data_IF_850720805357
#
_entry.id   IF_850720805357
#
_cell.length_a   1.000
_cell.length_b   1.000
_cell.length_c   1.000
_cell.angle_alpha   90.00
_cell.angle_beta   90.00
_cell.angle_gamma   90.00
#
_symmetry.space_group_name_H-M   'P 1'
#
loop_
_entity.id
_entity.type
_entity.pdbx_description
1 polymer ?
#
# COMPACT_ATOMS: atom_id res chain seq x y z
N UNK A 1 -7.20 -20.40 14.80
CA UNK A 1 -6.01 -19.75 15.32
C UNK A 1 -5.18 -18.45 14.84
N UNK A 2 -5.35 -18.42 13.29
CA UNK A 2 -4.47 -17.57 12.65
C UNK A 2 -5.35 -16.10 12.79
N UNK A 3 -6.48 -15.53 12.85
CA UNK A 3 -7.70 -15.08 12.50
C UNK A 3 -7.39 -13.90 14.37
N UNK A 4 -7.21 -14.93 15.06
CA UNK A 4 -6.61 -13.96 16.55
C UNK A 4 -5.45 -13.66 16.65
N UNK A 5 -4.26 -14.20 15.69
CA UNK A 5 -3.00 -14.08 15.48
C UNK A 5 -2.91 -12.56 15.03
N UNK A 6 -3.30 -12.40 13.63
CA UNK A 6 -3.63 -10.94 13.06
C UNK A 6 -4.29 -9.88 13.69
N UNK A 7 -5.34 -10.16 14.50
CA UNK A 7 -6.45 -9.45 15.58
C UNK A 7 -5.58 -9.07 16.60
N UNK A 8 -4.62 -9.94 17.32
CA UNK A 8 -3.31 -9.27 18.38
C UNK A 8 -2.78 -8.31 17.70
N UNK A 9 -2.01 -8.98 16.68
CA UNK A 9 -1.03 -8.24 16.11
C UNK A 9 -1.75 -6.78 15.67
N UNK A 10 -2.70 -6.88 15.05
CA UNK A 10 -3.15 -5.08 15.17
C UNK A 10 -3.29 -4.56 15.81
N UNK A 11 -3.62 -5.38 17.63
CA UNK A 11 -3.99 -4.60 18.46
C UNK A 11 -5.75 -4.27 18.54
N UNK A 12 -6.46 -5.43 18.04
CA UNK A 12 -8.16 -4.95 17.47
C UNK A 12 -8.59 -6.51 18.30
N UNK A 13 -9.80 -5.93 19.26
CA UNK A 13 -10.24 -6.96 19.81
C UNK A 13 -11.37 -7.95 18.77
N UNK A 14 -11.08 -9.33 19.01
CA UNK A 14 -12.24 -9.86 18.01
C UNK A 14 -13.91 -9.49 18.94
N UNK A 15 -14.01 -8.97 19.92
CA UNK A 15 -15.43 -8.26 19.94
C UNK A 15 -16.22 -7.32 19.33
N UNK A 16 -15.01 -6.83 19.23
CA UNK A 16 -15.42 -5.49 18.50
C UNK A 16 -15.60 -5.59 16.80
N UNK A 17 -14.65 -6.26 16.18
CA UNK A 17 -14.64 -6.48 14.57
C UNK A 17 -14.63 -7.60 14.35
N UNK A 18 -15.42 -8.12 13.34
CA UNK A 18 -15.23 -9.37 12.16
C UNK A 18 -14.06 -9.10 10.72
N UNK A 19 -13.32 -10.93 11.17
CA UNK A 19 -12.18 -10.37 10.19
C UNK A 19 -12.76 -11.32 8.72
N UNK A 20 -12.51 -11.04 7.37
CA UNK A 20 -12.93 -11.71 6.49
C UNK A 20 -11.31 -11.00 5.52
N UNK A 21 -10.91 -12.53 4.98
CA UNK A 21 -9.70 -12.46 4.40
C UNK A 21 -10.15 -12.55 2.69
N UNK A 22 -9.23 -12.12 1.99
CA UNK A 22 -9.30 -11.82 0.73
C UNK A 22 -7.86 -12.38 -0.31
N UNK A 23 -8.23 -12.48 -1.26
CA UNK A 23 -7.25 -12.86 -2.28
C UNK A 23 -6.06 -11.71 -2.47
N UNK A 24 -6.42 -10.56 -2.24
CA UNK A 24 -5.33 -9.40 -2.66
C UNK A 24 -5.67 -7.88 -1.89
N UNK A 25 -5.74 -7.05 -1.85
CA UNK A 25 -6.08 -5.66 -1.20
C UNK A 25 -7.10 -5.31 -2.41
N UNK A 26 -6.92 -5.38 -3.50
CA UNK A 26 -7.82 -4.87 -4.73
C UNK A 26 -9.07 -5.79 -4.03
N UNK A 27 -9.45 -6.94 -4.47
CA UNK A 27 -10.21 -7.48 -3.77
C UNK A 27 -11.05 -6.86 -2.67
N UNK A 28 -10.14 -6.71 -1.54
CA UNK A 28 -10.63 -6.10 0.19
C UNK A 28 -11.53 -4.78 -0.58
N UNK A 29 -10.77 -3.61 -1.24
CA UNK A 29 -11.45 -2.55 -1.57
C UNK A 29 -12.67 -2.54 -2.44
N UNK A 30 -12.51 -3.49 -3.09
CA UNK A 30 -13.70 -3.59 -4.15
C UNK A 30 -15.02 -4.20 -3.66
N UNK A 31 -14.84 -5.54 -2.28
CA UNK A 31 -16.03 -5.76 -1.31
C UNK A 31 -16.65 -4.52 -1.13
N UNK A 32 -15.10 -3.74 -0.32
CA UNK A 32 -15.85 -2.52 0.50
C UNK A 32 -17.15 -1.55 -0.61
N UNK A 33 -16.52 -0.98 -1.58
CA UNK A 33 -17.14 -0.47 -2.42
C UNK A 33 -18.54 -1.37 -3.31
N UNK A 34 -18.33 -2.31 -3.62
CA UNK A 34 -19.60 -3.46 -3.71
C UNK A 34 -20.58 -3.73 -2.82
N UNK A 35 -20.30 -3.46 -1.15
CA UNK A 35 -21.54 -3.43 -0.33
C UNK A 35 -21.68 -2.75 0.68
N UNK A 36 -20.96 -1.09 0.43
CA UNK A 36 -21.67 -0.22 1.21
C UNK A 36 -22.40 0.29 0.86
N UNK A 37 -23.49 1.46 1.43
CA UNK A 37 -24.77 1.73 0.92
C UNK A 37 -24.84 3.09 0.40
N UNK A 38 -24.08 3.24 -0.76
CA UNK A 38 -24.00 4.68 -1.73
C UNK A 38 -25.71 4.72 -1.91
N UNK A 39 -26.21 3.91 -2.14
CA UNK A 39 -27.57 4.95 -2.50
C UNK A 39 -28.01 5.87 -1.50
N UNK A 40 -28.07 5.62 0.41
CA UNK A 40 -28.04 6.41 1.29
C UNK A 40 -26.88 7.12 1.66
N UNK A 41 -25.99 6.81 1.82
CA UNK A 41 -24.51 7.70 1.99
C UNK A 41 -23.71 8.18 0.34
N UNK A 42 -24.67 8.72 -0.27
CA UNK A 42 -23.72 9.10 -1.39
C UNK A 42 -22.50 9.60 -1.66
N UNK A 43 -21.90 9.87 -0.85
CA UNK A 43 -20.53 10.56 -1.18
C UNK A 43 -19.20 9.33 -0.48
N UNK A 44 -18.17 9.57 -1.51
CA UNK A 44 -16.71 8.87 -0.92
C UNK A 44 -15.92 10.00 -0.89
N UNK A 45 -15.05 10.03 -0.02
CA UNK A 45 -13.84 10.65 -0.34
C UNK A 45 -12.65 9.82 -0.19
N UNK A 46 -11.51 10.02 -0.82
CA UNK A 46 -10.21 9.10 -0.87
C UNK A 46 -9.28 10.05 -0.72
N UNK A 47 -7.77 9.72 -0.05
CA UNK A 47 -6.77 10.21 0.26
C UNK A 47 -5.36 9.73 -0.04
N UNK A 48 -5.06 9.76 -1.29
CA UNK A 48 -3.87 9.17 -1.87
C UNK A 48 -3.27 9.85 -2.95
N UNK A 49 -2.23 10.28 -2.82
CA UNK A 49 -1.31 10.77 -3.24
C UNK A 49 -0.70 9.96 -4.62
N UNK A 50 -0.98 9.12 -4.62
CA UNK A 50 -0.36 8.32 -6.10
C UNK A 50 -1.83 7.42 -6.32
N UNK A 51 -1.33 6.36 -7.75
CA UNK A 51 -2.11 6.23 -8.36
C UNK A 51 -2.42 4.53 -7.87
N UNK A 52 -2.77 4.19 -7.43
CA UNK A 52 -3.54 2.93 -6.23
C UNK A 52 -4.61 1.77 -7.14
N UNK A 53 -4.53 0.91 -7.64
CA UNK A 53 -5.34 -0.03 -8.32
C UNK A 53 -6.15 0.03 -7.41
N UNK A 54 -6.27 -0.77 -6.22
CA UNK A 54 -7.26 -1.04 -5.39
C UNK A 54 -8.25 0.27 -4.63
N UNK A 55 -7.82 1.34 -4.81
CA UNK A 55 -8.34 2.67 -4.90
C UNK A 55 -9.59 2.50 -5.93
N UNK A 56 -8.63 2.28 -7.07
CA UNK A 56 -9.54 2.65 -8.41
C UNK A 56 -10.63 1.99 -8.02
N UNK A 57 -10.49 0.52 -8.17
CA UNK A 57 -11.75 -0.48 -7.84
C UNK A 57 -12.95 -0.45 -6.79
N UNK A 58 -12.12 0.26 -6.12
CA UNK A 58 -13.06 0.97 -5.07
C UNK A 58 -13.96 2.01 -5.54
N UNK A 59 -13.21 2.98 -6.26
CA UNK A 59 -14.03 4.47 -7.37
C UNK A 59 -14.91 3.40 -8.24
N UNK A 60 -14.40 2.90 -9.00
CA UNK A 60 -15.45 2.26 -9.98
C UNK A 60 -16.51 1.10 -9.63
N UNK A 61 -16.49 0.46 -8.52
CA UNK A 61 -17.93 -0.27 -7.70
C UNK A 61 -18.45 0.93 -6.89
N UNK A 62 -18.14 1.51 -6.11
CA UNK A 62 -18.90 2.98 -5.58
C UNK A 62 -19.68 3.74 -7.10
N UNK A 63 -18.69 4.07 -7.87
CA UNK A 63 -19.45 4.96 -9.16
C UNK A 63 -21.08 4.23 -9.66
N UNK A 64 -20.52 2.44 -9.97
CA UNK A 64 -21.40 1.48 -10.08
C UNK A 64 -22.56 1.85 -9.42
N UNK A 65 -22.89 2.16 -8.01
CA UNK A 65 -23.94 2.42 -6.92
C UNK A 65 -24.01 3.68 -6.69
N UNK A 66 -24.06 4.77 -7.46
CA UNK A 66 -24.34 6.19 -7.59
C UNK A 66 -23.49 6.99 -6.54
N UNK A 67 -22.25 6.22 -5.86
CA UNK A 67 -21.51 7.64 -5.48
C UNK A 67 -20.35 8.51 -6.37
N UNK A 68 -20.84 9.61 -5.15
CA UNK A 68 -20.08 10.80 -6.07
C UNK A 68 -18.73 10.72 -4.94
N UNK A 69 -17.60 10.63 -5.73
CA UNK A 69 -15.91 10.73 -5.64
C UNK A 69 -15.62 12.03 -6.03
N UNK A 70 -14.58 12.17 -4.69
CA UNK A 70 -14.02 13.29 -4.63
C UNK A 70 -12.69 12.90 -4.00
N UNK A 71 -11.41 13.20 -4.82
CA UNK A 71 -9.91 13.18 -3.82
C UNK A 71 -9.41 14.45 -3.03
N UNK A 72 -8.64 13.88 -2.35
CA UNK A 72 -7.82 15.23 -1.78
C UNK A 72 -6.65 15.60 -2.46
N UNK A 73 -6.31 16.96 -2.06
CA UNK A 73 -4.96 17.22 -2.87
C UNK A 73 -3.81 17.31 -2.10
N UNK A 74 -2.77 17.53 -2.26
CA UNK A 74 -1.45 17.32 -2.10
C UNK A 74 -0.39 18.20 -2.46
N UNK A 75 0.18 19.22 -1.47
CA UNK A 75 0.72 19.84 -1.48
C UNK A 75 2.40 20.10 -1.95
N UNK A 76 2.70 20.16 -3.27
CA UNK A 76 4.09 20.22 -3.78
C UNK A 76 4.75 20.79 -3.21
N UNK A 77 6.19 20.81 -2.76
CA UNK A 77 6.85 19.35 -3.06
C UNK A 77 6.76 18.54 -2.24
N UNK A 78 6.46 18.53 -0.87
CA UNK A 78 6.30 18.02 0.08
C UNK A 78 5.02 16.84 0.50
N UNK A 79 3.95 16.48 -0.32
CA UNK A 79 2.63 15.59 -0.69
C UNK A 79 2.27 16.00 0.83
N UNK A 80 2.22 16.53 1.38
CA UNK A 80 1.17 17.11 2.26
C UNK A 80 -0.28 16.91 2.09
N UNK A 81 -1.10 16.91 2.81
CA UNK A 81 -2.51 16.98 2.84
C UNK A 81 -2.39 18.66 2.75
N UNK A 82 -3.67 18.62 1.26
CA UNK A 82 -4.30 20.27 1.42
C UNK A 82 -5.11 19.96 2.75
N UNK A 83 -4.67 20.47 3.94
CA UNK A 83 -5.71 19.92 5.29
C UNK A 83 -7.29 20.99 5.33
N UNK A 84 -6.95 22.52 4.53
CA UNK A 84 -8.06 23.52 4.38
C UNK A 84 -9.18 23.06 3.54
N UNK A 85 -8.70 22.38 2.30
CA UNK A 85 -9.53 21.88 1.45
C UNK A 85 -10.00 20.13 1.87
N UNK A 86 -9.74 19.59 2.29
CA UNK A 86 -9.92 18.48 3.12
C UNK A 86 -10.75 18.54 4.43
N UNK A 87 -10.94 19.49 4.91
CA UNK A 87 -11.88 20.28 6.05
C UNK A 87 -12.98 20.51 5.19
N UNK A 88 -12.91 21.57 4.20
CA UNK A 88 -13.91 21.72 3.11
C UNK A 88 -14.55 20.63 2.88
N UNK A 89 -14.19 19.76 1.98
CA UNK A 89 -14.64 18.16 1.73
C UNK A 89 -15.59 17.61 2.55
N UNK A 90 -14.65 17.22 4.11
CA UNK A 90 -15.89 16.49 5.32
C UNK A 90 -16.67 17.55 5.60
N UNK A 91 -16.52 18.98 5.59
CA UNK A 91 -17.77 20.13 6.41
C UNK A 91 -18.82 20.29 5.73
N UNK A 92 -18.62 20.28 4.35
CA UNK A 92 -19.73 20.77 2.84
C UNK A 92 -20.82 19.64 3.20
N UNK A 93 -21.63 19.87 4.40
CA UNK A 93 -23.02 19.44 4.18
C UNK A 93 -23.96 20.04 5.66
N UNK A 94 -22.87 21.54 6.02
CA UNK A 94 -23.66 21.88 7.09
C UNK A 94 -24.70 23.27 6.83
N UNK A 95 -24.62 23.43 5.48
CA UNK A 95 -25.12 24.93 4.75
C UNK A 95 -26.85 24.35 4.51
N UNK A 96 -27.30 23.76 4.79
CA UNK A 96 -28.95 23.96 4.69
C UNK A 96 -29.69 24.28 6.21
N UNK A 97 -29.83 25.32 5.70
CA UNK A 97 -30.68 26.44 6.94
C UNK A 97 -31.83 25.80 6.91
N UNK A 98 -32.14 24.95 7.60
CA UNK A 98 -33.82 24.90 7.89
C UNK A 98 -33.80 24.79 9.37
N UNK A 99 -34.13 26.18 9.49
CA UNK A 99 -34.65 26.36 11.32
C UNK A 99 -35.60 25.47 11.57
N UNK A 100 -35.66 24.39 11.31
CA UNK A 100 -36.62 23.57 12.20
C UNK A 100 -36.33 22.62 13.12
N UNK A 101 -36.72 23.23 14.71
CA UNK A 101 -36.29 22.40 15.86
C UNK A 101 -36.42 20.88 16.11
N UNK A 102 -36.63 19.99 15.20
CA UNK A 102 -36.89 18.73 14.95
C UNK A 102 -35.54 17.71 15.52
N UNK A 103 -35.29 16.85 16.38
CA UNK A 103 -34.34 16.18 16.40
C UNK A 103 -33.56 15.52 15.17
N UNK A 104 -32.92 16.01 14.80
CA UNK A 104 -31.68 16.06 14.02
C UNK A 104 -30.99 14.64 13.67
N UNK A 105 -31.38 13.24 13.20
CA UNK A 105 -30.85 12.14 13.19
C UNK A 105 -29.79 12.57 12.20
N UNK A 106 -28.59 12.03 12.67
CA UNK A 106 -27.02 12.47 12.20
C UNK A 106 -26.82 12.17 10.79
N UNK A 107 -27.70 11.51 9.72
CA UNK A 107 -27.65 11.09 8.90
C UNK A 107 -26.16 10.91 8.20
N UNK A 108 -25.75 9.89 7.95
CA UNK A 108 -24.41 9.40 7.76
C UNK A 108 -24.20 10.25 6.10
N UNK A 109 -22.52 10.63 5.97
CA UNK A 109 -22.51 11.42 4.40
C UNK A 109 -22.36 10.53 3.39
N UNK A 110 -21.18 9.41 3.94
CA UNK A 110 -20.35 8.41 3.01
C UNK A 110 -19.14 8.37 3.56
N UNK A 111 -18.19 7.50 2.69
CA UNK A 111 -17.27 6.76 2.87
C UNK A 111 -16.13 7.49 2.85
N UNK A 112 -15.22 8.02 4.20
CA UNK A 112 -14.08 8.42 4.06
C UNK A 112 -13.10 7.72 3.82
N UNK A 113 -12.04 7.45 3.05
CA UNK A 113 -10.79 6.37 2.90
C UNK A 113 -9.14 7.15 2.77
N UNK A 114 -8.75 6.67 3.61
CA UNK A 114 -7.11 6.86 3.76
C UNK A 114 -6.00 6.12 4.47
N UNK A 115 -4.88 6.36 3.97
CA UNK A 115 -3.78 5.26 4.44
C UNK A 115 -3.39 5.88 4.94
N UNK A 116 -2.60 5.06 6.24
CA UNK A 116 -1.93 5.36 7.55
C UNK A 116 -0.82 6.24 6.61
N UNK A 117 -0.22 5.85 5.75
CA UNK A 117 1.06 6.50 5.01
C UNK A 117 0.89 6.19 3.19
N UNK A 118 1.57 6.90 2.59
CA UNK A 118 1.75 6.82 0.85
C UNK A 118 2.90 5.87 1.18
N UNK A 119 2.49 4.78 0.20
CA UNK A 119 3.34 3.77 -0.25
C UNK A 119 4.25 4.23 -1.34
N UNK A 120 4.40 5.31 -1.73
CA UNK A 120 4.94 6.17 -3.22
C UNK A 120 5.83 7.39 -2.43
N UNK A 121 5.47 7.85 -1.92
CA UNK A 121 6.03 9.27 -1.54
C UNK A 121 6.46 9.14 0.35
N UNK A 122 6.34 8.27 0.85
CA UNK A 122 6.55 7.70 2.31
C UNK A 122 5.90 8.67 3.12
N UNK A 123 4.93 9.70 2.33
CA UNK A 123 4.30 11.12 3.43
C UNK A 123 3.17 10.00 4.93
N UNK A 124 2.99 10.09 5.66
CA UNK A 124 2.37 9.74 6.74
C UNK A 124 1.19 10.65 6.88
N UNK A 125 0.49 10.15 6.88
CA UNK A 125 -1.03 11.11 7.14
C UNK A 125 -1.91 10.58 8.94
N UNK A 126 -2.05 12.08 9.34
CA UNK A 126 -2.16 12.13 10.88
C UNK A 126 -3.84 11.87 11.08
N UNK A 127 -3.80 10.72 12.18
CA UNK A 127 -4.77 10.26 12.66
C UNK A 127 -6.11 10.96 12.95
N UNK A 128 -5.92 12.38 13.02
CA UNK A 128 -6.81 13.33 13.67
C UNK A 128 -7.77 13.10 12.32
N UNK A 129 -7.58 12.89 11.15
CA UNK A 129 -8.44 13.03 10.09
C UNK A 129 -9.74 12.30 10.31
N UNK A 130 -10.02 11.33 11.00
CA UNK A 130 -10.69 10.30 11.64
C UNK A 130 -11.71 11.09 12.71
N UNK A 131 -10.69 11.61 13.78
CA UNK A 131 -12.21 12.31 14.35
C UNK A 131 -12.65 12.74 13.54
N UNK A 132 -11.90 14.15 12.81
CA UNK A 132 -12.76 15.47 12.02
C UNK A 132 -13.81 14.46 11.15
N UNK A 133 -13.39 13.69 10.60
CA UNK A 133 -14.54 12.95 9.43
C UNK A 133 -15.55 11.98 10.57
N UNK A 134 -15.73 11.68 11.36
CA UNK A 134 -16.22 11.23 12.52
C UNK A 134 -17.22 12.13 13.02
N UNK A 135 -16.70 12.92 13.36
CA UNK A 135 -17.72 14.19 13.87
C UNK A 135 -18.70 14.84 12.80
N UNK A 136 -17.86 15.11 11.79
CA UNK A 136 -18.65 15.29 10.71
C UNK A 136 -19.82 14.44 9.81
N UNK A 137 -20.02 13.09 10.35
CA UNK A 137 -20.92 12.23 9.87
C UNK A 137 -20.33 11.11 8.99
N UNK A 138 -18.63 10.73 8.74
CA UNK A 138 -18.34 9.93 7.64
C UNK A 138 -18.03 8.76 8.20
N UNK A 139 -18.27 7.67 7.74
CA UNK A 139 -18.09 6.06 7.70
C UNK A 139 -16.49 6.21 7.50
N UNK A 140 -15.36 5.51 8.04
CA UNK A 140 -14.15 5.48 8.07
C UNK A 140 -13.49 3.84 7.72
N UNK A 141 -12.92 3.99 6.27
CA UNK A 141 -12.31 2.91 5.46
C UNK A 141 -11.17 3.36 5.97
N UNK A 142 -10.02 2.52 7.09
CA UNK A 142 -9.01 2.75 6.98
C UNK A 142 -7.67 1.81 6.38
N UNK A 143 -6.92 2.27 5.42
CA UNK A 143 -5.69 1.86 4.47
C UNK A 143 -4.84 1.57 5.77
N UNK A 144 -4.58 0.22 6.34
CA UNK A 144 -3.53 -0.31 7.01
C UNK A 144 -2.58 -1.37 6.30
N UNK A 145 -2.35 -1.20 4.74
CA UNK A 145 -1.66 -1.93 4.17
C UNK A 145 -0.07 -1.39 3.86
N UNK A 146 0.29 -0.25 4.38
CA UNK A 146 1.61 0.00 4.17
C UNK A 146 2.04 -0.04 5.29
N UNK A 147 1.39 -0.52 6.52
CA UNK A 147 1.99 -0.41 7.65
C UNK A 147 3.64 -1.51 8.10
N UNK A 148 4.36 -1.17 8.55
CA UNK A 148 5.52 -1.99 9.03
C UNK A 148 5.00 -3.14 10.32
N UNK A 149 5.91 -3.82 10.37
CA UNK A 149 6.15 -4.32 11.36
C UNK A 149 5.71 -3.74 13.35
N UNK A 150 4.70 -3.63 12.80
CA UNK A 150 3.76 -3.70 14.50
C UNK A 150 3.66 -2.15 14.64
N UNK A 151 3.94 -1.23 13.69
CA UNK A 151 3.18 0.16 13.39
C UNK A 151 1.79 0.46 14.01
N UNK A 152 1.52 -0.73 13.92
CA UNK A 152 0.22 -1.26 14.92
C UNK A 152 0.11 -1.76 16.39
N UNK A 153 0.70 -1.43 16.81
CA UNK A 153 1.41 -1.14 19.11
C UNK A 153 0.90 0.53 19.36
N UNK A 154 1.13 1.16 17.91
CA UNK A 154 1.85 2.79 18.03
C UNK A 154 0.22 3.22 17.50
N UNK A 155 -0.54 2.30 16.93
CA UNK A 155 -1.71 3.10 16.50
C UNK A 155 -2.91 3.40 16.93
N UNK A 156 -3.38 3.51 18.11
CA UNK A 156 -4.76 4.12 18.88
C UNK A 156 -5.66 3.47 18.10
N UNK A 157 -5.53 2.17 17.51
CA UNK A 157 -6.71 1.23 16.65
C UNK A 157 -7.98 1.34 18.08
N UNK A 158 -7.42 0.89 19.36
CA UNK A 158 -8.05 1.15 19.82
C UNK A 158 -8.76 2.18 20.30
N UNK A 159 -8.52 3.00 20.41
CA UNK A 159 -9.08 4.79 20.26
C UNK A 159 -9.53 5.26 19.72
N UNK A 160 -9.39 5.56 18.10
CA UNK A 160 -9.96 5.53 17.08
C UNK A 160 -11.09 4.66 16.55
N UNK A 161 -10.84 3.64 16.81
CA UNK A 161 -12.04 2.54 15.91
C UNK A 161 -12.65 2.86 14.81
N UNK A 162 -12.02 2.56 13.48
CA UNK A 162 -12.41 2.81 12.49
C UNK A 162 -13.46 1.94 11.72
N UNK A 163 -14.49 2.30 10.66
CA UNK A 163 -15.74 0.98 10.64
C UNK A 163 -14.95 0.03 9.85
N UNK A 164 -14.02 0.02 8.92
CA UNK A 164 -13.51 -0.62 8.46
C UNK A 164 -12.06 -0.26 8.64
N UNK A 165 -11.23 -1.54 8.52
CA UNK A 165 -10.11 -1.66 7.98
C UNK A 165 -9.69 -2.44 7.10
N UNK A 166 -8.53 -1.80 6.32
CA UNK A 166 -8.06 -3.10 4.97
C UNK A 166 -6.55 -3.22 5.89
N UNK A 167 -6.04 -4.63 5.87
CA UNK A 167 -4.33 -4.41 6.13
C UNK A 167 -3.97 -5.60 5.44
N UNK A 168 -2.58 -5.53 4.59
CA UNK A 168 -1.93 -6.83 3.97
C UNK A 168 -0.92 -7.13 5.12
N UNK A 169 -0.18 -8.34 4.78
CA UNK A 169 0.92 -8.95 5.92
C UNK A 169 2.18 -9.07 4.72
N UNK A 170 2.27 -8.85 3.47
CA UNK A 170 3.33 -9.11 2.51
C UNK A 170 4.42 -8.29 3.00
N UNK A 171 4.39 -7.22 3.70
CA UNK A 171 5.59 -6.33 3.58
C UNK A 171 6.36 -6.69 5.41
N UNK A 172 5.16 -6.98 6.18
CA UNK A 172 6.14 -7.96 7.16
C UNK A 172 6.11 -9.54 7.03
N UNK A 173 6.09 -10.08 5.91
CA UNK A 173 6.86 -11.29 5.36
C UNK A 173 8.32 -10.82 4.67
N UNK A 174 8.10 -10.06 4.29
CA UNK A 174 9.57 -9.88 3.31
C UNK A 174 9.35 -10.85 2.22
N UNK A 175 8.41 -11.67 1.72
CA UNK A 175 8.27 -12.65 0.71
C UNK A 175 6.71 -12.47 0.63
N UNK A 176 6.25 -13.31 -0.60
CA UNK A 176 4.74 -13.30 -0.33
C UNK A 176 4.63 -15.19 -0.64
N UNK A 177 4.57 -15.57 0.55
CA UNK A 177 3.93 -17.12 0.18
C UNK A 177 2.34 -16.92 -0.52
N UNK A 178 1.58 -16.24 -0.21
CA UNK A 178 0.09 -15.96 -0.23
C UNK A 178 -0.85 -15.03 -1.16
N UNK A 179 0.06 -13.50 -1.03
CA UNK A 179 -1.17 -12.89 -1.56
C UNK A 179 -2.13 -11.79 -0.75
N UNK A 180 -2.81 -12.55 0.29
CA UNK A 180 -3.93 -12.14 0.60
C UNK A 180 -3.87 -10.96 1.51
N UNK A 181 -5.08 -10.34 1.78
CA UNK A 181 -5.44 -9.68 2.87
C UNK A 181 -6.51 -9.27 3.33
N UNK A 182 -6.62 -8.78 4.56
CA UNK A 182 -7.61 -8.58 5.50
C UNK A 182 -8.77 -7.74 5.44
N UNK A 183 -9.87 -7.73 5.45
CA UNK A 183 -10.65 -6.72 5.58
C UNK A 183 -11.41 -7.11 7.16
N UNK A 184 -11.30 -6.05 8.21
CA UNK A 184 -11.92 -6.09 9.29
C UNK A 184 -13.32 -5.16 9.15
N UNK A 185 -13.91 -5.47 9.73
CA UNK A 185 -15.43 -4.93 9.75
C UNK A 185 -15.99 -4.39 11.31
N UNK A 186 -16.29 -3.21 11.66
CA UNK A 186 -16.77 -3.46 13.03
C UNK A 186 -17.95 -3.84 13.36
N UNK A 187 -17.78 -4.30 14.42
CA UNK A 187 -19.46 -4.82 14.68
C UNK A 187 -20.93 -4.05 15.26
N UNK A 188 -20.10 -3.21 15.66
CA UNK A 188 -20.93 -2.27 16.54
C UNK A 188 -21.89 -1.01 15.61
N UNK A 189 -22.03 -1.27 14.04
CA UNK A 189 -22.82 -1.39 13.29
C UNK A 189 -23.29 -1.71 11.76
N UNK A 190 -23.87 -3.11 12.32
CA UNK A 190 -24.04 -4.30 11.29
C UNK A 190 -24.55 -3.67 10.16
N UNK A 191 -25.36 -2.77 9.89
CA UNK A 191 -26.52 -1.99 8.90
C UNK A 191 -25.45 -1.21 7.71
N UNK A 192 -23.95 -0.93 8.38
CA UNK A 192 -23.04 -0.04 7.57
C UNK A 192 -22.58 -0.96 5.94
N UNK A 193 -23.17 -2.33 6.42
CA UNK A 193 -22.32 -3.37 4.90
C UNK A 193 -23.58 -4.43 4.81
N UNK A 194 -23.40 -4.69 3.64
CA UNK A 194 -24.79 -5.54 3.55
C UNK A 194 -23.79 -6.76 3.24
N UNK A 195 -23.48 -7.76 4.64
CA UNK A 195 -22.18 -9.05 4.80
C UNK A 195 -22.90 -10.03 3.73
N UNK A 196 -23.97 -10.59 3.67
CA UNK A 196 -24.33 -11.44 2.41
C UNK A 196 -23.80 -11.44 1.03
N UNK A 197 -23.23 -10.22 0.57
CA UNK A 197 -22.46 -10.32 -0.75
C UNK A 197 -21.26 -10.79 0.01
N UNK A 198 -20.60 -10.95 0.76
CA UNK A 198 -18.95 -11.51 1.07
C UNK A 198 -19.15 -12.95 0.49
N UNK A 199 -19.73 -14.01 0.91
CA UNK A 199 -19.69 -15.05 0.39
C UNK A 199 -19.84 -15.66 -1.55
N UNK A 200 -20.22 -14.67 -2.14
CA UNK A 200 -20.60 -14.28 -3.11
C UNK A 200 -19.41 -13.36 -3.91
N UNK A 201 -19.03 -12.69 -3.13
CA UNK A 201 -17.95 -11.86 -3.72
C UNK A 201 -16.73 -12.31 -4.44
N UNK A 202 -16.41 -11.84 -5.42
CA UNK A 202 -15.05 -12.10 -6.01
C UNK A 202 -14.20 -12.18 -5.51
N UNK A 203 -12.75 -13.08 -4.92
CA UNK A 203 -11.81 -12.76 -3.88
C UNK A 203 -11.95 -12.80 -2.81
N UNK A 204 -13.18 -13.25 -2.22
CA UNK A 204 -13.40 -14.21 -0.81
C UNK A 204 -12.73 -15.18 -0.63
N UNK A 205 -11.57 -15.11 0.13
CA UNK A 205 -11.09 -16.80 0.91
C UNK A 205 -11.45 -16.94 2.38
N UNK A 206 -11.91 -18.42 2.10
CA UNK A 206 -12.05 -19.07 3.47
C UNK A 206 -11.29 -19.89 3.64
N UNK A 207 -10.40 -19.73 5.17
CA UNK A 207 -9.29 -20.40 5.40
C UNK A 207 -10.18 -21.65 6.25
N UNK A 208 -9.94 -22.44 5.68
CA UNK A 208 -10.02 -24.14 6.14
C UNK A 208 -8.74 -24.96 6.79
N UNK A 209 -9.56 -25.58 8.21
CA UNK A 209 -8.61 -26.17 9.37
C UNK A 209 -8.23 -27.01 8.88
N UNK A 210 -7.01 -27.55 8.65
CA UNK A 210 -6.53 -29.12 7.98
C UNK A 210 -6.89 -30.49 8.92
N UNK A 211 -7.35 -29.99 10.01
CA UNK A 211 -6.96 -31.11 11.27
C UNK A 211 -8.38 -31.67 11.37
N UNK A 212 -9.13 -31.31 10.26
CA UNK A 212 -10.46 -31.99 10.26
C UNK A 212 -10.24 -32.95 9.33
N UNK A 213 -9.35 -34.26 8.80
CA UNK A 213 -9.86 -34.91 8.00
C UNK A 213 -10.62 -36.23 9.07
N UNK A 214 -12.12 -35.78 8.21
CA UNK A 214 -12.90 -36.57 8.61
C UNK A 214 -14.44 -36.12 7.73
N UNK A 215 -14.25 -37.00 7.06
CA UNK A 215 -15.22 -38.02 5.44
C UNK A 215 -15.77 -36.88 5.21
N UNK A 216 -15.46 -36.59 3.85
CA UNK A 216 -16.14 -36.13 2.43
C UNK A 216 -16.27 -37.15 1.43
N UNK A 217 -17.59 -37.49 0.72
CA UNK A 217 -18.23 -38.95 0.56
C UNK A 217 -17.31 -38.90 -1.37
N UNK A 218 -16.52 -37.65 -1.64
CA UNK A 218 -16.35 -37.93 -3.13
C UNK A 218 -15.02 -37.57 -3.26
N UNK A 219 -14.07 -39.27 -2.71
CA UNK A 219 -12.57 -39.46 -2.51
C UNK A 219 -12.00 -39.27 -3.93
N UNK A 220 -11.21 -37.93 -3.72
CA UNK A 220 -10.06 -37.13 -4.28
C UNK A 220 -9.32 -36.68 -3.25
N UNK A 221 -8.11 -37.02 -3.31
CA UNK A 221 -6.95 -36.63 -2.19
C UNK A 221 -6.28 -35.98 -3.04
N UNK A 222 -6.17 -34.43 -2.19
CA UNK A 222 -5.51 -33.97 -2.64
C UNK A 222 -3.85 -33.86 -1.33
N UNK A 223 -3.42 -34.54 -1.71
CA UNK A 223 -2.30 -34.27 -1.10
C UNK A 223 -1.28 -33.84 -0.82
N UNK A 224 -0.95 -32.96 0.47
CA UNK A 224 0.07 -31.64 0.56
C UNK A 224 1.06 -32.09 0.65
N UNK A 225 2.18 -32.72 -0.24
CA UNK A 225 3.62 -33.20 0.10
C UNK A 225 4.50 -31.99 0.04
N UNK A 226 4.31 -31.46 1.19
CA UNK A 226 5.50 -30.48 1.76
C UNK A 226 6.91 -31.11 1.16
N UNK A 227 8.00 -30.88 0.25
CA UNK A 227 8.95 -31.09 -0.12
C UNK A 227 9.90 -30.65 0.46
N UNK A 228 10.20 -30.90 1.21
CA UNK A 228 11.84 -30.17 2.15
C UNK A 228 12.67 -30.93 1.29
N UNK A 229 13.11 -29.70 0.28
CA UNK A 229 14.39 -29.61 -0.01
C UNK A 229 15.54 -29.79 1.45
N UNK A 230 16.10 -30.96 0.93
CA UNK A 230 17.48 -31.62 1.75
C UNK A 230 18.32 -32.26 0.68
N UNK A 231 19.18 -31.50 0.62
CA UNK A 231 20.41 -32.11 0.08
C UNK A 231 21.02 -33.38 -0.01
N UNK A 232 20.61 -33.84 -1.48
CA UNK A 232 21.43 -35.20 -1.21
C UNK A 232 23.18 -35.38 -1.88
N UNK A 233 23.94 -35.22 -0.85
CA UNK A 233 25.39 -36.17 -0.75
C UNK A 233 24.95 -37.25 -0.59
N UNK A 234 25.48 -38.00 -1.99
CA UNK A 234 25.28 -39.45 -1.75
C UNK A 234 26.28 -40.57 -0.94
N UNK A 235 25.61 -41.30 -0.41
CA UNK A 235 26.84 -42.66 0.65
C UNK A 235 25.88 -43.58 0.14
N UNK A 236 26.17 -44.68 0.20
CA UNK A 236 25.24 -45.82 -0.60
C UNK A 236 25.54 -47.04 0.80
N UNK A 237 24.30 -47.34 0.90
CA UNK A 237 24.51 -48.86 1.58
C UNK A 237 24.88 -49.18 3.38
N UNK A 238 23.85 -49.46 3.90
CA UNK A 238 23.64 -51.04 4.29
C UNK A 238 22.98 -51.43 5.47
N UNK A 239 22.06 -52.18 5.27
CA UNK A 239 20.68 -53.28 5.43
C UNK A 239 20.91 -53.30 7.32
N UNK A 240 19.96 -53.84 8.36
CA UNK A 240 19.48 -54.66 8.82
C UNK A 240 18.68 -54.36 10.34
N UNK A 241 17.34 -55.21 9.54
CA UNK A 241 16.90 -55.81 11.47
C UNK A 241 16.96 -54.99 12.58
N UNK A 242 15.61 -55.10 13.13
CA UNK A 242 15.68 -54.83 14.81
C UNK A 242 14.12 -55.23 15.17
N UNK A 243 13.73 -55.87 15.53
CA UNK A 243 12.38 -56.13 16.32
C UNK A 243 12.01 -54.96 17.36
N UNK A 244 10.56 -55.08 17.60
CA UNK A 244 9.86 -55.60 18.74
C UNK A 244 9.02 -54.10 19.13
N UNK A 245 7.75 -54.29 19.57
CA UNK A 245 6.57 -53.91 20.25
C UNK A 245 7.19 -53.14 21.60
N UNK A 246 6.49 -52.05 22.09
CA UNK A 246 5.81 -51.47 23.02
C UNK A 246 4.15 -50.64 22.73
N UNK A 247 3.39 -51.24 23.01
CA UNK A 247 1.62 -50.68 23.70
C UNK A 247 2.51 -50.27 24.85
N UNK A 248 1.88 -48.56 25.41
CA UNK A 248 1.07 -48.47 26.11
C UNK A 248 0.91 -46.96 26.19
N UNK A 249 -0.70 -46.69 26.64
CA UNK A 249 -1.47 -45.70 26.53
C UNK A 249 -0.71 -44.66 26.57
N UNK A 250 -0.90 -42.85 26.33
CA UNK A 250 -0.46 -41.54 25.93
C UNK A 250 -1.46 -40.47 26.18
N UNK A 251 -2.45 -40.00 26.95
CA UNK A 251 -3.50 -39.67 26.88
C UNK A 251 -3.55 -38.44 25.76
N UNK A 252 -5.06 -38.63 25.27
CA UNK A 252 -5.55 -37.58 24.13
C UNK A 252 -5.16 -36.33 24.46
N UNK A 253 -4.14 -36.15 24.70
CA UNK A 253 -3.87 -33.67 24.95
C UNK A 253 -4.53 -33.21 24.05
N UNK A 254 -5.24 -32.31 23.85
CA UNK A 254 -5.71 -31.66 22.94
C UNK A 254 -4.60 -31.00 22.07
N UNK A 255 -3.95 -31.42 20.90
CA UNK A 255 -3.06 -31.08 20.05
C UNK A 255 -3.87 -29.74 19.84
N UNK A 256 -3.71 -28.91 20.02
CA UNK A 256 -4.19 -27.43 19.89
C UNK A 256 -3.28 -27.02 18.83
N UNK A 257 -3.81 -27.92 17.39
CA UNK A 257 -2.82 -27.22 15.83
C UNK A 257 -2.25 -25.64 16.27
N UNK A 258 -1.16 -25.97 15.97
CA UNK A 258 -0.27 -24.87 16.32
C UNK A 258 0.43 -24.21 14.50
N UNK A 259 -0.78 -22.88 14.77
CA UNK A 259 -0.27 -22.26 13.45
C UNK A 259 0.99 -21.46 13.40
N UNK A 260 2.33 -22.02 12.75
CA UNK A 260 3.37 -21.61 12.56
C UNK A 260 3.56 -20.06 11.79
N UNK A 261 3.71 -18.66 12.88
CA UNK A 261 3.58 -17.70 11.78
C UNK A 261 5.16 -17.11 11.97
N UNK A 262 5.78 -17.98 11.44
CA UNK A 262 7.55 -17.35 11.29
C UNK A 262 8.04 -15.86 11.18
N UNK A 263 6.98 -15.36 10.02
CA UNK A 263 7.45 -14.08 9.96
C UNK A 263 7.02 -12.79 11.32
N UNK A 264 5.93 -13.46 11.47
CA UNK A 264 5.53 -12.26 12.44
C UNK A 264 6.17 -12.49 14.11
N UNK A 265 6.52 -13.47 13.96
CA UNK A 265 7.32 -14.48 15.36
C UNK A 265 8.69 -13.53 15.18
N UNK A 266 9.56 -13.79 13.74
CA UNK A 266 10.70 -13.02 13.83
C UNK A 266 10.36 -11.54 14.25
N UNK A 267 9.21 -11.04 13.43
CA UNK A 267 9.06 -9.20 13.71
C UNK A 267 8.98 -9.11 14.73
N UNK A 268 8.34 -10.17 15.94
CA UNK A 268 8.19 -10.37 17.62
C UNK A 268 9.32 -10.57 18.37
N UNK A 269 10.38 -11.17 17.53
CA UNK A 269 11.40 -11.85 18.22
C UNK A 269 13.33 -10.21 17.94
N UNK A 270 13.14 -9.76 16.69
CA UNK A 270 13.49 -8.30 16.57
C UNK A 270 13.32 -7.13 17.35
N UNK A 271 11.58 -7.35 17.73
CA UNK A 271 11.24 -6.12 18.35
C UNK A 271 10.58 -4.72 17.50
N UNK A 272 9.80 -3.92 18.20
CA UNK A 272 9.37 -2.92 17.38
C UNK A 272 10.24 -1.39 17.25
N UNK A 273 10.90 -0.78 18.02
CA UNK A 273 11.38 -0.12 18.44
C UNK A 273 12.94 -0.11 16.91
N UNK A 274 13.35 -1.45 17.31
CA UNK A 274 14.48 -1.72 16.99
C UNK A 274 14.26 -1.68 15.04
N UNK A 275 13.23 -2.40 14.72
CA UNK A 275 12.70 -1.96 13.64
C UNK A 275 12.30 -0.77 12.79
N UNK A 276 12.08 -0.33 13.31
CA UNK A 276 11.28 1.20 13.02
C UNK A 276 12.32 2.31 13.08
N UNK A 277 13.36 1.98 14.29
CA UNK A 277 14.47 2.78 14.24
C UNK A 277 15.48 2.56 13.14
N UNK A 278 15.99 1.48 12.96
CA UNK A 278 16.62 0.81 11.80
C UNK A 278 16.08 1.38 10.11
N UNK A 279 14.80 1.16 10.21
CA UNK A 279 13.82 1.43 8.41
C UNK A 279 13.80 3.45 8.82
N UNK A 280 14.11 3.56 10.06
CA UNK A 280 13.93 5.27 9.59
C UNK A 280 15.77 5.57 9.64
N UNK A 281 16.61 5.24 9.92
CA UNK A 281 17.93 5.22 9.70
C UNK A 281 18.31 5.51 8.70
N UNK A 282 17.71 4.25 7.80
CA UNK A 282 18.10 4.02 6.31
C UNK A 282 17.59 4.64 5.53
N UNK A 283 15.90 4.99 5.76
CA UNK A 283 15.67 5.69 4.65
C UNK A 283 15.92 7.18 4.94
N UNK A 284 15.88 7.60 6.10
CA UNK A 284 16.56 9.13 6.13
C UNK A 284 17.99 9.44 5.74
N UNK A 285 19.12 8.35 5.85
CA UNK A 285 20.64 8.56 5.32
C UNK A 285 20.30 8.41 3.85
N UNK A 286 19.01 7.68 3.17
CA UNK A 286 19.31 7.96 1.70
C UNK A 286 18.66 8.59 1.13
N UNK A 287 18.09 9.23 1.68
CA UNK A 287 17.29 10.82 1.35
C UNK A 287 18.42 11.35 1.27
N UNK A 288 19.28 11.59 2.43
CA UNK A 288 20.14 12.99 2.38
C UNK A 288 21.67 12.56 1.52
N UNK A 289 21.86 11.32 1.29
CA UNK A 289 22.64 10.77 0.19
C UNK A 289 22.37 11.02 -0.79
N UNK A 290 21.09 11.09 -1.42
CA UNK A 290 20.93 11.34 -2.56
C UNK A 290 20.38 12.49 -2.72
N UNK A 291 20.32 13.60 -1.80
CA UNK A 291 20.05 14.63 -2.27
C UNK A 291 20.98 15.35 -1.99
N UNK A 292 22.59 14.63 -1.57
CA UNK A 292 23.97 15.50 -1.62
C UNK A 292 24.42 15.58 -3.22
N UNK A 293 23.89 14.41 -3.94
CA UNK A 293 24.33 13.99 -5.34
C UNK A 293 23.71 15.53 -6.57
N UNK A 294 24.84 16.02 -6.76
CA UNK A 294 25.11 17.66 -7.63
C UNK A 294 26.02 17.47 -8.78
N UNK A 295 25.33 18.11 -9.99
CA UNK A 295 26.15 17.77 -11.36
C UNK A 295 27.42 18.55 -11.30
N UNK A 296 28.90 18.09 -11.35
CA UNK A 296 29.71 19.08 -11.52
C UNK A 296 29.32 20.03 -12.53
N UNK A 297 29.67 21.03 -12.14
CA UNK A 297 29.83 22.29 -13.48
C UNK A 297 28.56 22.98 -14.28
N UNK A 298 27.81 23.37 -13.16
CA UNK A 298 26.75 24.07 -14.29
C UNK A 298 27.00 25.87 -13.32
N UNK A 299 26.58 27.19 -14.11
CA UNK A 299 26.15 28.41 -13.17
C UNK A 299 24.66 27.85 -12.46
N UNK A 300 24.47 26.85 -12.40
CA UNK A 300 23.02 26.58 -11.99
C UNK A 300 23.45 25.43 -10.85
N UNK A 301 23.00 25.70 -9.52
CA UNK A 301 22.88 24.34 -9.48
C UNK A 301 21.91 23.66 -9.01
N UNK A 302 22.23 22.33 -10.68
CA UNK A 302 21.65 21.39 -11.05
C UNK A 302 21.68 20.28 -9.84
N UNK A 303 20.86 19.92 -9.26
CA UNK A 303 20.47 18.62 -8.52
C UNK A 303 20.01 17.67 -9.65
N UNK A 304 21.38 16.31 -9.02
CA UNK A 304 20.88 15.16 -9.69
C UNK A 304 19.25 14.29 -9.62
N UNK A 305 18.87 15.04 -8.36
CA UNK A 305 17.67 13.92 -7.85
C UNK A 305 16.88 15.38 -7.02
N UNK A 306 15.49 14.94 -7.15
CA UNK A 306 13.97 15.15 -6.59
C UNK A 306 13.68 14.23 -5.83
N UNK A 307 13.75 14.86 -5.32
CA UNK A 307 12.49 13.73 -3.97
C UNK A 307 11.75 14.37 -3.49
N UNK A 308 10.17 13.47 -3.63
CA UNK A 308 8.73 13.81 -3.38
C UNK A 308 8.65 13.36 -1.76
N UNK A 309 7.98 14.48 -1.29
CA UNK A 309 7.02 13.94 0.14
C UNK A 309 7.96 14.47 1.00
N UNK A 310 7.66 14.03 2.50
CA UNK A 310 8.97 14.45 3.32
C UNK A 310 10.02 14.16 2.67
N UNK A 311 10.50 15.20 3.51
CA UNK A 311 12.43 15.33 3.24
C UNK A 311 12.59 14.69 4.70
N UNK A 312 14.21 14.50 5.44
CA UNK A 312 14.69 14.05 6.33
C UNK A 312 13.73 14.86 8.09
N UNK A 313 13.10 13.87 8.22
CA UNK A 313 12.30 14.16 9.52
C UNK A 313 11.64 12.66 10.11
N UNK A 314 11.11 12.58 11.72
CA UNK A 314 10.41 11.40 12.06
C UNK A 314 9.08 11.54 11.29
N UNK A 315 8.16 12.21 10.41
CA UNK A 315 7.64 12.07 10.01
C UNK A 315 7.28 11.23 8.65
N UNK A 316 8.31 10.69 8.19
CA UNK A 316 8.90 9.56 6.49
C UNK A 316 8.44 8.30 7.02
N UNK A 317 7.74 7.83 6.72
CA UNK A 317 7.65 6.49 5.94
C UNK A 317 8.67 5.50 5.49
N UNK A 318 9.02 4.48 5.18
CA UNK A 318 9.87 3.93 4.69
C UNK A 318 10.05 3.68 3.06
N UNK A 319 8.66 4.74 2.45
CA UNK A 319 9.28 4.66 1.34
C UNK A 319 9.53 5.91 0.49
N UNK A 320 10.37 6.13 -0.46
CA UNK A 320 11.12 7.32 -1.24
C UNK A 320 10.59 7.24 -2.52
N UNK A 321 10.13 8.45 -3.25
CA UNK A 321 9.56 8.77 -4.43
C UNK A 321 10.67 9.79 -4.88
N UNK A 322 10.98 9.48 -6.04
CA UNK A 322 12.22 10.63 -6.39
C UNK A 322 12.28 10.62 -8.10
N UNK A 323 12.72 11.50 -8.96
CA UNK A 323 13.23 11.57 -10.25
C UNK A 323 14.65 12.11 -10.29
N UNK A 324 15.06 11.45 -11.23
CA UNK A 324 16.88 11.71 -11.74
C UNK A 324 16.68 12.29 -12.52
N UNK A 325 17.65 13.98 -12.97
CA UNK A 325 18.02 14.80 -14.02
C UNK A 325 19.50 14.37 -14.80
N UNK A 326 19.03 14.55 -15.74
CA UNK A 326 20.58 14.96 -16.62
C UNK A 326 21.44 16.20 -15.82
N UNK A 327 22.47 16.34 -16.55
CA UNK A 327 23.35 17.65 -16.46
C UNK A 327 22.82 18.97 -16.93
N UNK A 328 21.49 18.72 -17.90
CA UNK A 328 21.07 20.02 -18.58
C UNK A 328 19.74 20.34 -17.79
N UNK A 329 19.38 19.45 -17.16
CA UNK A 329 18.07 19.59 -15.79
C UNK A 329 16.82 19.06 -16.55
N UNK A 330 17.31 18.39 -17.41
CA UNK A 330 15.97 16.93 -18.41
C UNK A 330 15.89 15.95 -17.18
N UNK A 331 14.71 15.94 -17.14
CA UNK A 331 13.93 14.72 -16.41
C UNK A 331 14.11 13.68 -16.94
N UNK A 332 15.15 12.46 -16.67
CA UNK A 332 15.73 11.10 -17.34
C UNK A 332 13.70 10.37 -16.86
N UNK A 333 13.95 9.57 -18.11
CA UNK A 333 12.54 8.65 -17.71
C UNK A 333 12.91 7.69 -16.71
N UNK A 334 11.66 7.54 -15.73
CA UNK A 334 11.65 6.75 -14.90
C UNK A 334 11.44 5.69 -15.18
N UNK A 335 10.80 5.05 -15.89
CA UNK A 335 10.77 3.63 -16.71
C UNK A 335 12.65 3.42 -16.96
N UNK A 336 12.93 4.18 -17.59
CA UNK A 336 14.62 4.17 -18.27
C UNK A 336 15.28 3.60 -16.43
N UNK A 337 15.49 4.34 -15.88
CA UNK A 337 16.19 4.28 -14.85
C UNK A 337 16.03 2.75 -13.89
N UNK A 338 14.27 2.21 -13.55
CA UNK A 338 14.10 1.28 -13.50
C UNK A 338 14.63 0.48 -13.93
N UNK A 339 14.65 0.03 -14.94
CA UNK A 339 15.54 -1.03 -15.68
C UNK A 339 16.67 -1.07 -15.90
N UNK A 340 17.85 0.17 -15.49
CA UNK A 340 18.94 -0.11 -15.45
C UNK A 340 19.20 -0.80 -13.93
N UNK A 341 18.46 -0.04 -12.91
CA UNK A 341 18.28 -0.60 -11.63
C UNK A 341 18.02 -2.31 -11.88
N UNK A 342 17.60 -3.18 -12.57
CA UNK A 342 17.29 -4.28 -12.55
C UNK A 342 18.41 -4.60 -13.29
N UNK A 343 19.11 -4.16 -13.85
CA UNK A 343 20.30 -4.71 -15.14
C UNK A 343 21.60 -4.70 -14.12
N UNK A 344 21.27 -3.86 -12.88
CA UNK A 344 22.37 -4.02 -11.64
C UNK A 344 21.97 -4.65 -10.50
N UNK A 345 20.90 -5.59 -10.94
CA UNK A 345 20.62 -6.24 -9.89
C UNK A 345 19.69 -5.44 -8.51
N UNK A 346 19.41 -4.38 -8.50
CA UNK A 346 18.26 -3.74 -8.00
C UNK A 346 17.01 -3.24 -8.25
N UNK A 347 15.99 -4.19 -7.41
CA UNK A 347 14.63 -3.68 -7.98
C UNK A 347 14.18 -2.28 -7.45
N UNK A 348 14.16 -1.33 -8.57
CA UNK A 348 13.67 -0.27 -8.11
C UNK A 348 12.00 -0.47 -8.66
N UNK A 349 10.83 0.30 -7.70
CA UNK A 349 9.67 0.57 -8.12
C UNK A 349 9.63 1.62 -9.10
N UNK A 350 8.16 1.39 -9.60
CA UNK A 350 7.26 2.98 -10.98
C UNK A 350 6.35 3.44 -10.18
N UNK A 351 6.24 4.33 -10.18
CA UNK A 351 4.84 4.97 -9.44
C UNK A 351 4.49 6.48 -10.35
N UNK A 352 3.41 6.53 -9.86
CA UNK A 352 2.52 7.83 -10.39
C UNK A 352 1.96 8.36 -9.47
N UNK A 353 2.39 9.93 -9.52
CA UNK A 353 1.62 10.92 -8.27
C UNK A 353 0.73 11.17 -8.99
N UNK A 354 -0.71 11.58 -7.75
CA UNK A 354 -1.80 12.25 -8.49
C UNK A 354 -2.09 13.34 -7.33
N UNK A 355 -3.11 14.40 -8.24
CA UNK A 355 -3.49 15.20 -6.91
C UNK A 355 -2.94 16.21 -6.79
N UNK A 356 -1.44 16.54 -7.52
CA UNK A 356 -0.46 17.20 -6.70
C UNK A 356 -1.30 18.63 -7.06
N UNK A 357 -1.18 19.50 -5.79
CA UNK A 357 -1.28 20.98 -5.91
C UNK A 357 -0.27 21.59 -5.93
N UNK A 358 0.22 22.85 -6.51
CA UNK A 358 1.01 23.39 -7.04
C UNK A 358 0.80 25.19 -6.58
N UNK A 359 1.49 25.62 -5.45
CA UNK A 359 1.16 27.29 -5.28
C UNK A 359 1.94 27.75 -6.66
N UNK A 360 1.32 29.20 -6.66
CA UNK A 360 2.00 29.93 -7.64
C UNK A 360 4.16 30.24 -8.01
N UNK A 361 4.40 29.93 -6.64
CA UNK A 361 6.01 29.99 -6.43
C UNK A 361 6.38 28.61 -7.22
N UNK A 362 5.86 27.60 -7.28
CA UNK A 362 6.21 26.22 -8.54
C UNK A 362 5.86 25.97 -9.63
N UNK A 363 5.26 27.03 -10.38
CA UNK A 363 4.75 26.91 -11.39
C UNK A 363 5.59 26.92 -12.68
N UNK A 364 7.09 27.44 -12.12
CA UNK A 364 7.93 26.80 -13.42
C UNK A 364 8.20 25.34 -13.14
N UNK A 365 8.19 25.40 -11.70
CA UNK A 365 9.03 24.10 -11.35
C UNK A 365 7.76 22.66 -12.15
N UNK A 366 6.31 22.98 -12.23
CA UNK A 366 5.81 22.05 -12.51
C UNK A 366 6.32 21.70 -14.01
N UNK A 367 6.15 22.96 -14.66
CA UNK A 367 6.39 22.36 -16.47
C UNK A 367 7.62 21.37 -16.56
N UNK A 368 8.50 21.26 -15.23
CA UNK A 368 9.92 20.51 -16.07
C UNK A 368 9.38 18.98 -15.39
N UNK A 369 8.26 18.85 -14.01
CA UNK A 369 8.28 17.53 -13.59
C UNK A 369 7.33 17.00 -14.25
N UNK A 370 6.76 17.44 -14.73
CA UNK A 370 4.89 17.27 -15.21
C UNK A 370 5.31 16.28 -16.28
N UNK A 371 4.82 15.09 -16.55
CA UNK A 371 4.78 14.36 -17.56
C UNK A 371 4.08 14.59 -18.69
N UNK A 372 4.95 15.17 -20.08
CA UNK A 372 4.65 15.79 -20.85
C UNK A 372 3.33 14.73 -21.63
N UNK A 373 2.66 13.59 -21.33
CA UNK A 373 1.96 12.98 -22.01
C UNK A 373 0.54 12.76 -20.93
N UNK A 374 -0.59 13.63 -20.66
CA UNK A 374 -1.33 13.44 -19.92
C UNK A 374 -2.14 12.56 -20.57
N UNK A 375 -3.07 11.50 -19.64
CA UNK A 375 -4.14 11.19 -19.53
C UNK A 375 -5.35 11.90 -19.70
N UNK A 376 -6.26 11.62 -20.51
CA UNK A 376 -7.37 12.49 -20.78
C UNK A 376 -8.84 11.72 -20.58
N UNK A 377 -9.12 12.03 -19.13
CA UNK A 377 -10.63 11.67 -18.68
C UNK A 377 -11.77 12.39 -18.70
N UNK A 378 -12.94 11.49 -19.82
CA UNK A 378 -13.98 11.93 -19.82
C UNK A 378 -15.17 12.17 -18.60
N UNK A 379 -14.97 13.03 -17.81
CA UNK A 379 -16.20 13.16 -16.96
C UNK A 379 -17.35 14.21 -17.44
N UNK A 380 -18.91 13.19 -16.91
CA UNK A 380 -19.61 13.81 -17.24
C UNK A 380 -20.21 14.53 -15.99
N UNK A 381 -20.89 15.48 -16.27
CA UNK A 381 -21.06 16.81 -15.31
C UNK A 381 -22.52 16.13 -14.39
N UNK A 382 -23.21 16.17 -14.09
CA UNK A 382 -24.70 16.43 -13.13
C UNK A 382 -25.28 16.84 -14.25
N UNK A 383 -25.18 17.55 -15.21
CA UNK A 383 -26.18 18.19 -16.55
C UNK A 383 -25.79 17.45 -18.26
N UNK A 384 -24.87 16.40 -17.69
CA UNK A 384 -24.83 15.51 -19.07
C UNK A 384 -23.76 16.37 -20.19
N UNK A 385 -23.20 17.27 -20.00
CA UNK A 385 -22.11 18.19 -20.25
C UNK A 385 -20.52 16.82 -20.53
N UNK A 386 -20.53 16.83 -21.73
CA UNK A 386 -18.81 15.55 -21.43
C UNK A 386 -17.80 16.86 -21.19
N UNK A 387 -16.72 17.03 -20.09
CA UNK A 387 -15.74 17.78 -20.22
C UNK A 387 -14.32 16.74 -20.10
N UNK A 388 -13.35 17.21 -20.45
CA UNK A 388 -12.17 16.25 -20.53
C UNK A 388 -11.04 17.22 -19.39
N UNK A 389 -11.16 16.30 -18.48
CA UNK A 389 -10.28 16.39 -17.46
C UNK A 389 -8.87 15.76 -17.94
N UNK A 390 -8.12 16.91 -17.80
CA UNK A 390 -6.45 16.46 -17.92
C UNK A 390 -6.07 16.45 -16.70
N UNK A 391 -5.40 14.87 -16.63
CA UNK A 391 -5.24 14.59 -15.00
C UNK A 391 -3.45 14.74 -15.49
N UNK A 392 -3.12 15.57 -14.26
CA UNK A 392 -1.92 16.10 -14.26
C UNK A 392 -1.39 14.92 -13.07
N UNK A 393 -0.40 14.11 -14.02
CA UNK A 393 0.27 13.13 -13.47
C UNK A 393 1.72 12.75 -12.93
N UNK A 394 2.96 12.62 -12.23
CA UNK A 394 4.30 12.85 -12.37
C UNK A 394 5.05 11.55 -12.01
N UNK A 395 5.16 10.88 -12.79
CA UNK A 395 5.75 9.70 -13.23
C UNK A 395 7.49 9.66 -12.62
N UNK A 396 7.40 8.63 -11.08
CA UNK A 396 8.36 8.68 -10.17
C UNK A 396 9.07 7.69 -10.24
N UNK A 397 10.48 6.91 -10.07
CA UNK A 397 11.06 5.94 -9.27
C UNK A 397 10.52 5.88 -7.94
N UNK A 398 10.49 4.82 -7.11
CA UNK A 398 9.98 4.11 -5.73
C UNK A 398 11.04 3.53 -5.27
N UNK A 399 11.60 3.90 -4.24
CA UNK A 399 12.28 2.92 -3.27
C UNK A 399 11.57 2.69 -1.81
N UNK A 400 11.14 0.95 -1.60
CA UNK A 400 10.02 0.51 -0.50
C UNK A 400 11.46 0.46 0.38
N UNK A 401 11.36 0.55 1.11
CA UNK A 401 12.40 -0.35 2.49
C UNK A 401 11.81 -0.97 3.50
N UNK A 402 12.43 -1.81 3.46
CA UNK A 402 11.82 -3.76 4.13
C UNK A 402 12.10 -3.90 5.74
N UNK A 403 11.53 -4.37 6.62
CA UNK A 403 12.60 -4.61 7.99
C UNK A 403 14.03 -5.59 7.72
N UNK A 404 13.76 -6.46 6.34
CA UNK A 404 14.67 -7.10 5.97
C UNK A 404 16.62 -5.97 5.30
N UNK A 405 16.30 -5.01 4.75
CA UNK A 405 16.51 -4.06 4.34
C UNK A 405 17.84 -3.66 5.10
N UNK A 406 19.35 -3.79 4.86
CA UNK A 406 20.32 -3.22 5.54
C UNK A 406 21.06 -1.81 5.02
N UNK A 407 22.40 -2.07 5.60
CA UNK A 407 22.86 -0.35 4.91
C UNK A 407 23.22 -1.11 3.79
N UNK A 408 24.30 -2.02 3.14
CA UNK A 408 24.82 -2.40 2.58
C UNK A 408 23.79 -2.38 0.95
N UNK A 409 22.06 -2.46 1.50
CA UNK A 409 21.10 -2.57 0.00
C UNK A 409 21.11 -1.29 -0.01
N UNK A 410 20.76 -0.13 0.79
CA UNK A 410 20.68 1.05 0.11
C UNK A 410 21.96 1.81 -0.12
N UNK A 411 23.32 1.35 0.39
CA UNK A 411 24.38 2.27 -0.39
C UNK A 411 24.48 1.94 -1.34
N UNK A 412 24.66 0.68 -1.87
CA UNK A 412 23.90 -0.04 -3.18
C UNK A 412 23.09 0.74 -4.41
N UNK A 413 21.75 0.83 -3.40
CA UNK A 413 21.25 2.10 -4.45
C UNK A 413 21.62 3.53 -4.67
N UNK A 414 22.29 3.43 -3.62
CA UNK A 414 22.67 5.41 -3.67
C UNK A 414 23.91 5.17 -5.21
N UNK A 415 25.29 4.20 -4.91
CA UNK A 415 25.86 4.00 -5.86
C UNK A 415 25.43 4.08 -7.09
N UNK A 416 24.56 2.93 -7.14
CA UNK A 416 23.76 3.09 -8.59
C UNK A 416 23.42 4.28 -9.17
N UNK A 417 22.58 5.44 -8.38
CA UNK A 417 22.09 6.14 -8.81
C UNK A 417 23.18 7.41 -9.17
N UNK A 418 24.28 7.60 -8.08
CA UNK A 418 25.64 8.17 -7.95
C UNK A 418 26.20 7.89 -9.87
N UNK A 419 25.73 6.70 -10.41
CA UNK A 419 26.55 6.78 -12.18
C UNK A 419 25.68 8.07 -12.91
N UNK A 420 25.01 7.79 -12.40
CA UNK A 420 24.15 9.33 -13.33
C UNK A 420 24.78 10.64 -13.23
N UNK A 421 25.70 10.63 -12.41
CA UNK A 421 26.33 12.05 -12.60
C UNK A 421 27.53 11.66 -13.58
N UNK A 422 28.14 10.88 -14.38
CA UNK A 422 28.46 10.86 -15.20
C UNK A 422 27.75 10.52 -16.61
N UNK A 423 27.92 11.69 -17.51
CA UNK A 423 27.40 11.97 -18.65
C UNK A 423 27.00 11.16 -19.89
N UNK A 424 28.38 10.30 -19.67
CA UNK A 424 28.56 8.98 -20.67
C UNK A 424 27.81 8.47 -20.49
N UNK A 425 27.59 7.29 -19.19
CA UNK A 425 26.68 6.15 -18.88
C UNK A 425 25.20 6.81 -19.36
N UNK A 426 24.57 7.92 -18.92
CA UNK A 426 23.48 8.43 -19.38
C UNK A 426 23.59 8.43 -20.72
N UNK A 427 24.12 8.40 -21.40
CA UNK A 427 24.24 8.69 -22.73
C UNK A 427 24.44 7.40 -23.75
N UNK A 428 25.09 6.73 -23.06
CA UNK A 428 25.64 5.24 -23.43
C UNK A 428 24.53 4.23 -23.14
N UNK A 429 24.03 4.30 -22.14
CA UNK A 429 23.02 3.44 -21.56
C UNK A 429 21.52 3.94 -22.51
N UNK A 430 21.36 5.21 -22.69
CA UNK A 430 20.17 5.51 -23.50
C UNK A 430 20.10 5.34 -24.95
N UNK A 431 21.17 5.19 -25.80
CA UNK A 431 21.75 4.47 -27.12
C UNK A 431 21.51 3.11 -27.25
N UNK A 432 21.72 2.12 -25.81
CA UNK A 432 21.72 0.78 -25.98
C UNK A 432 20.07 0.85 -25.90
N UNK A 433 19.73 1.33 -24.95
CA UNK A 433 17.85 1.05 -24.54
C UNK A 433 17.43 1.61 -25.92
N UNK A 434 17.70 2.43 -26.74
CA UNK A 434 16.70 2.71 -28.28
C UNK A 434 16.97 1.22 -29.35
N UNK A 435 18.38 1.13 -29.02
CA UNK A 435 18.90 -0.42 -29.98
C UNK A 435 18.71 -1.28 -30.22
N UNK A 436 17.91 -1.72 -28.46
CA UNK A 436 17.64 -2.88 -28.23
C UNK A 436 15.84 -3.02 -28.38
N UNK A 437 14.95 -1.39 -28.50
CA UNK A 437 13.86 -1.50 -28.66
C UNK A 437 13.22 -1.11 -30.45
N UNK A 438 14.24 -0.84 -30.58
CA UNK A 438 13.92 -1.48 -32.34
C UNK A 438 13.37 -2.19 -32.73
N UNK A 439 12.15 -2.73 -32.83
CA UNK A 439 11.49 -3.85 -33.60
C UNK A 439 12.22 -3.87 -35.06
N UNK A 440 13.24 -4.87 -35.29
CA UNK A 440 13.39 -5.49 -36.33
C UNK A 440 12.03 -5.15 -37.42
N UNK A 441 11.71 -4.78 -37.93
CA UNK A 441 11.20 -4.73 -39.40
C UNK A 441 11.72 -5.57 -40.56
N UNK A 442 11.19 -6.47 -40.40
CA UNK A 442 11.51 -7.55 -41.58
C UNK A 442 10.70 -7.39 -42.60
N UNK A 443 11.47 -6.98 -43.88
CA UNK A 443 11.15 -6.19 -44.90
C UNK A 443 10.97 -7.51 -45.72
#
# INVERSE_FOLDING_TARGET
MLKRRIMRYLNVSEDDYSIYFTTNQTSAFKIVGDSYPFKSNKKLITVYDHENEAVEALIESSKGRKARVSTAEFKWPKLKIHCKKLEEMLSQSRNNNNNNGGIKTKMNKGLFVFPVQSKVSGAKYSYQWMNVARENGWHILLDCTSLGPKDMDTLGLSLFQPDFLICTFYKVFGYDPSGFACLLVKKSDPSVLDQSCFSSARGFVTLIDCSREGENPDGRILGCQSESFQNEALSDSVQQNGNCDSVLQGDAQNEECYIECKALDHADSLGLVLIGMRIRCLVNWLANALLALNHPRSDKDVQLVQVYGPRVRFDRGPALAFNVFDWKGEKIDPLLVQKLGDRSNISLGYGCLKHVWFSERYESEKNNVMDKKSKKEQVKNDKGKKSVKILKEISVVTINLGFLTNFEDVYRVWEFIAKFLDADFVEKERWRYIALNQKTIHI
#
